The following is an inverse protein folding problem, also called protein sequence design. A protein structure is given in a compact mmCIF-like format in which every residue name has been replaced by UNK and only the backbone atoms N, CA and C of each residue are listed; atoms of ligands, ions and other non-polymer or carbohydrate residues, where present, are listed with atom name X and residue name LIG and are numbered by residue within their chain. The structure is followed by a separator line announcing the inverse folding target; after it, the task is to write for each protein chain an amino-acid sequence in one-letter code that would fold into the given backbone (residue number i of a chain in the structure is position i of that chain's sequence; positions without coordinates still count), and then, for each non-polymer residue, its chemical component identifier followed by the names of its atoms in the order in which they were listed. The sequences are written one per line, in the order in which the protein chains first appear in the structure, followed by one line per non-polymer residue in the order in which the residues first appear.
data_IF_193071508597
#
_entry.id   IF_193071508597
#
_cell.length_a   1.000
_cell.length_b   1.000
_cell.length_c   1.000
_cell.angle_alpha   90.00
_cell.angle_beta   90.00
_cell.angle_gamma   90.00
#
_symmetry.space_group_name_H-M   'P 1'
#
loop_
_entity.id
_entity.type
_entity.pdbx_description
1 polymer ?
#
# COMPACT_ATOMS: atom_id res chain seq x y z
N UNK A 1 17.66 17.44 -21.66
CA UNK A 1 16.60 18.14 -20.69
C UNK A 1 15.62 17.50 -19.47
N UNK A 2 16.33 17.90 -18.48
CA UNK A 2 14.64 16.92 -17.73
C UNK A 2 13.74 17.97 -17.78
N UNK A 3 12.39 16.92 -17.89
CA UNK A 3 10.79 17.13 -17.86
C UNK A 3 10.26 18.17 -16.52
N UNK A 4 9.71 19.34 -16.66
CA UNK A 4 9.37 19.85 -15.72
C UNK A 4 7.92 19.29 -15.36
N UNK A 5 8.17 18.33 -13.86
CA UNK A 5 6.42 18.05 -13.72
C UNK A 5 5.22 18.89 -13.94
N UNK A 6 4.83 18.10 -14.42
CA UNK A 6 3.12 18.29 -14.79
C UNK A 6 2.02 17.86 -14.09
N UNK A 7 1.09 17.93 -13.71
CA UNK A 7 -0.18 17.10 -13.69
C UNK A 7 -0.82 15.98 -13.88
N UNK A 8 0.37 15.59 -14.82
CA UNK A 8 0.36 14.05 -15.31
C UNK A 8 1.26 13.08 -14.79
N UNK A 9 2.48 14.27 -14.14
CA UNK A 9 3.35 13.35 -13.84
C UNK A 9 3.74 12.74 -12.75
N UNK A 10 3.75 11.42 -12.32
CA UNK A 10 3.82 10.50 -11.75
C UNK A 10 4.74 11.03 -10.50
N UNK A 11 4.42 10.99 -8.59
CA UNK A 11 5.18 11.21 -7.41
C UNK A 11 4.94 10.35 -7.48
N UNK A 12 6.02 9.80 -6.34
CA UNK A 12 6.45 8.08 -5.54
C UNK A 12 7.03 8.50 -4.23
N UNK A 13 6.66 8.20 -3.70
CA UNK A 13 7.65 7.40 -2.17
C UNK A 13 7.95 6.45 -2.47
N UNK A 14 9.03 5.96 -1.48
CA UNK A 14 9.75 4.34 -1.25
C UNK A 14 10.08 4.32 0.23
N UNK A 15 9.48 3.60 1.11
CA UNK A 15 9.87 2.88 2.33
C UNK A 15 10.30 1.99 2.78
N UNK A 16 11.19 1.75 3.65
CA UNK A 16 11.49 -0.13 4.08
C UNK A 16 10.97 0.08 5.17
N UNK A 17 10.16 -0.85 6.15
CA UNK A 17 10.20 -0.63 7.10
C UNK A 17 10.84 -2.04 7.50
N UNK A 18 11.06 -1.86 9.09
CA UNK A 18 11.55 -3.21 9.35
C UNK A 18 10.23 -3.87 10.48
N UNK A 19 11.11 -5.29 10.88
CA UNK A 19 9.94 -6.00 11.63
C UNK A 19 9.55 -5.07 12.87
N UNK A 20 8.04 -4.82 13.18
CA UNK A 20 7.35 -4.64 14.37
C UNK A 20 8.17 -3.00 15.05
N UNK A 21 8.47 -2.49 13.55
CA UNK A 21 8.61 -0.81 13.63
C UNK A 21 7.43 -0.43 13.58
N UNK A 22 6.64 0.09 14.28
CA UNK A 22 5.34 0.36 14.38
C UNK A 22 5.00 2.30 14.28
N UNK A 23 6.15 2.70 14.42
CA UNK A 23 6.35 4.01 14.57
C UNK A 23 6.73 4.13 13.15
N UNK A 24 7.39 3.30 12.02
CA UNK A 24 7.48 3.69 11.09
C UNK A 24 5.74 3.44 9.81
N UNK A 25 5.15 3.06 10.63
CA UNK A 25 3.62 2.68 10.26
C UNK A 25 3.34 4.39 10.00
N UNK A 26 3.49 5.14 11.04
CA UNK A 26 2.93 6.74 11.34
C UNK A 26 3.53 7.49 10.59
N UNK A 27 5.13 7.34 10.08
CA UNK A 27 5.80 8.44 9.13
C UNK A 27 5.36 7.79 7.34
N UNK A 28 4.78 6.56 7.32
CA UNK A 28 4.90 6.14 5.57
C UNK A 28 3.04 7.14 5.83
N UNK A 29 2.14 6.18 6.76
CA UNK A 29 1.16 7.17 6.57
C UNK A 29 1.19 9.04 6.20
N UNK A 30 1.69 9.54 6.80
CA UNK A 30 2.18 11.11 6.76
C UNK A 30 2.77 11.51 5.37
N UNK A 31 3.21 10.24 4.97
CA UNK A 31 4.03 10.89 3.70
C UNK A 31 3.20 10.58 2.44
N UNK A 32 2.31 9.71 2.60
CA UNK A 32 1.18 9.38 1.84
C UNK A 32 0.19 10.50 2.44
N UNK A 33 0.26 10.84 3.30
CA UNK A 33 -0.62 12.13 2.89
C UNK A 33 -0.33 13.54 2.54
N UNK A 34 1.16 13.73 2.71
CA UNK A 34 1.68 14.31 1.72
C UNK A 34 1.70 14.47 0.31
N UNK A 35 1.57 13.30 -0.11
CA UNK A 35 1.95 12.81 -1.50
C UNK A 35 0.11 13.14 -2.34
N UNK A 36 -0.75 12.83 -1.72
CA UNK A 36 -2.17 13.60 -1.62
C UNK A 36 -2.51 14.77 -1.62
N UNK A 37 -1.87 15.75 -0.76
CA UNK A 37 -2.20 16.75 -0.39
C UNK A 37 -2.21 17.68 -1.90
N UNK A 38 -3.63 18.11 -1.89
CA UNK A 38 -3.68 19.31 -3.07
C UNK A 38 -3.90 18.31 -4.46
N UNK A 39 -3.86 16.70 -4.66
CA UNK A 39 -4.25 16.17 -5.67
C UNK A 39 -4.97 15.21 -5.19
N UNK A 40 -5.93 15.00 -4.66
CA UNK A 40 -6.89 13.69 -4.04
C UNK A 40 -7.74 15.05 -3.10
N UNK A 41 -9.12 14.18 -3.34
CA UNK A 41 -10.18 14.59 -1.96
C UNK A 41 -9.48 14.20 -0.68
N UNK A 42 -10.10 15.00 0.18
CA UNK A 42 -9.83 14.29 1.54
C UNK A 42 -10.18 12.76 1.75
N UNK A 43 -11.43 12.48 1.30
CA UNK A 43 -11.88 10.82 1.60
C UNK A 43 -11.20 10.41 0.85
N UNK A 44 -11.11 10.36 -0.13
CA UNK A 44 -9.49 9.29 -0.57
C UNK A 44 -8.55 9.24 -0.09
N UNK A 45 -7.71 10.31 -0.02
CA UNK A 45 -6.65 10.36 1.45
C UNK A 45 -6.66 9.49 2.84
N UNK A 46 -7.98 9.72 3.50
CA UNK A 46 -8.67 8.74 4.63
C UNK A 46 -8.37 6.91 4.51
N UNK A 47 -8.92 7.00 2.92
CA UNK A 47 -9.12 5.45 2.78
C UNK A 47 -7.86 4.96 1.81
N UNK A 48 -6.94 5.84 1.57
CA UNK A 48 -5.61 5.28 1.47
C UNK A 48 -4.48 4.99 2.50
N UNK A 49 -4.79 6.03 3.25
CA UNK A 49 -4.34 5.92 5.02
C UNK A 49 -5.07 4.27 5.84
N UNK A 50 -6.08 4.42 5.55
CA UNK A 50 -6.53 3.03 6.39
C UNK A 50 -6.16 1.87 5.54
N UNK A 51 -6.00 1.63 4.08
CA UNK A 51 -5.45 0.53 3.54
C UNK A 51 -3.92 0.43 3.69
N UNK A 52 -3.18 1.49 3.63
CA UNK A 52 -1.50 1.14 3.88
C UNK A 52 -1.44 0.85 4.99
N UNK A 53 -2.28 1.26 5.95
CA UNK A 53 -2.14 0.78 7.47
C UNK A 53 -2.29 -0.74 7.72
N UNK A 54 -3.31 -0.91 7.44
CA UNK A 54 -3.94 -2.40 6.91
C UNK A 54 -2.89 -3.55 6.61
N UNK A 55 -2.68 -3.03 5.02
CA UNK A 55 -1.30 -3.78 4.68
C UNK A 55 -0.04 -3.51 5.56
N UNK A 56 0.44 -2.77 5.94
CA UNK A 56 2.07 -2.38 6.26
C UNK A 56 1.65 -3.31 8.00
N UNK A 57 0.72 -3.57 8.25
CA UNK A 57 0.47 -3.76 9.65
C UNK A 57 0.98 -5.33 9.53
N UNK A 58 -0.13 -6.11 8.60
CA UNK A 58 -0.38 -7.39 8.39
C UNK A 58 1.15 -7.59 7.75
N UNK A 59 1.95 -7.34 6.65
CA UNK A 59 3.07 -7.93 6.11
C UNK A 59 4.08 -7.51 7.78
N UNK A 60 4.09 -6.65 8.37
CA UNK A 60 5.41 -6.89 9.70
C UNK A 60 4.57 -7.88 10.76
N UNK A 61 3.37 -8.27 10.94
CA UNK A 61 3.32 -8.80 11.52
C UNK A 61 3.35 -10.97 11.12
N UNK A 62 3.31 -10.58 9.88
CA UNK A 62 3.54 -12.18 9.27
C UNK A 62 4.83 -12.28 8.46
N UNK A 63 5.94 -11.61 8.43
CA UNK A 63 7.21 -11.38 8.15
C UNK A 63 8.83 -10.79 9.00
N UNK A 64 9.43 -11.97 9.74
CA UNK A 64 10.23 -11.04 10.02
C UNK A 64 11.58 -10.51 9.54
N UNK A 65 11.31 -9.72 8.31
CA UNK A 65 12.16 -9.44 7.44
C UNK A 65 11.94 -7.84 6.85
N UNK A 66 10.56 -7.39 7.56
CA UNK A 66 9.95 -6.42 6.93
C UNK A 66 9.36 -6.22 6.11
N UNK A 67 9.06 -5.08 5.44
CA UNK A 67 8.15 -5.01 4.46
C UNK A 67 8.85 -3.24 4.10
N UNK A 68 8.61 -3.47 2.19
CA UNK A 68 9.07 -2.38 1.73
C UNK A 68 7.19 -1.86 0.96
N UNK A 69 7.39 -0.56 0.66
CA UNK A 69 6.27 0.29 0.75
C UNK A 69 6.51 1.45 -0.26
N UNK A 70 5.89 1.30 -1.69
CA UNK A 70 5.84 2.42 -2.26
C UNK A 70 4.66 2.79 -2.70
N UNK A 71 4.69 4.19 -3.24
CA UNK A 71 3.53 4.81 -3.39
C UNK A 71 3.13 5.76 -4.42
N UNK A 72 2.53 5.97 -5.58
CA UNK A 72 3.02 6.58 -6.77
C UNK A 72 1.58 7.64 -7.13
N UNK A 73 1.77 8.00 -7.51
CA UNK A 73 0.14 9.09 -7.73
C UNK A 73 0.25 9.68 -9.39
N UNK A 74 -0.50 9.35 -10.49
CA UNK A 74 -0.33 9.62 -11.59
C UNK A 74 -1.70 10.76 -11.77
N UNK A 75 -1.42 11.93 -12.16
CA UNK A 75 -2.87 12.68 -11.98
C UNK A 75 -3.66 12.81 -10.49
N UNK A 76 -4.53 11.97 -10.17
CA UNK A 76 -5.47 11.93 -9.12
C UNK A 76 -5.33 10.35 -9.02
N UNK A 77 -4.63 9.40 -9.72
CA UNK A 77 -4.68 7.92 -9.53
C UNK A 77 -3.63 7.80 -8.85
N UNK A 78 -3.61 7.39 -7.62
CA UNK A 78 -2.77 6.62 -6.42
C UNK A 78 -2.66 5.09 -6.56
N UNK A 79 -1.81 4.53 -6.93
CA UNK A 79 -0.89 3.46 -6.52
C UNK A 79 0.09 2.60 -5.86
N UNK A 80 0.05 2.06 -4.92
CA UNK A 80 0.34 1.77 -3.52
C UNK A 80 0.60 0.14 -3.56
N UNK A 81 1.39 -0.23 -3.74
CA UNK A 81 2.27 -1.53 -3.42
C UNK A 81 3.19 -1.74 -1.82
N UNK A 82 2.55 -2.78 -1.37
CA UNK A 82 3.34 -3.18 0.00
C UNK A 82 4.14 -4.88 -0.16
N UNK A 83 5.05 -4.89 -0.44
CA UNK A 83 6.04 -6.09 -0.35
C UNK A 83 6.28 -6.38 1.30
N UNK A 84 6.14 -8.07 1.34
CA UNK A 84 6.68 -8.49 2.04
C UNK A 84 7.69 -9.36 1.45
N UNK A 85 9.11 -9.64 2.47
CA UNK A 85 9.97 -10.49 2.44
C UNK A 85 9.86 -11.72 2.69
N UNK A 86 7.95 -12.53 2.75
CA UNK A 86 8.03 -13.72 3.24
C UNK A 86 8.68 -14.75 3.07
N UNK A 87 9.66 -15.83 3.51
CA UNK A 87 10.07 -16.98 2.47
C UNK A 87 9.39 -17.55 1.79
N UNK A 88 7.64 -17.82 2.33
CA UNK A 88 6.76 -18.84 1.94
C UNK A 88 6.00 -18.13 0.46
N UNK A 89 5.56 -19.66 -0.19
CA UNK A 89 5.08 -18.83 -1.15
C UNK A 89 3.82 -18.42 -0.55
N UNK A 90 3.17 -17.19 -1.66
CA UNK A 90 1.80 -17.18 -1.25
C UNK A 90 0.48 -17.72 -1.62
N UNK A 91 -0.07 -18.01 -0.40
CA UNK A 91 -1.54 -19.18 -1.03
C UNK A 91 -2.25 -18.39 -1.81
N UNK A 92 -3.19 -19.08 -2.39
CA UNK A 92 -4.44 -18.03 -3.17
C UNK A 92 -4.81 -17.54 -1.71
N UNK A 93 -5.57 -16.28 -1.74
CA UNK A 93 -5.94 -15.89 -0.66
C UNK A 93 -7.30 -15.37 -0.76
N UNK A 94 -8.30 -16.10 -0.06
CA UNK A 94 -9.62 -16.30 0.51
C UNK A 94 -9.88 -15.56 1.90
N UNK A 95 -10.18 -14.22 1.95
CA UNK A 95 -10.73 -13.32 3.15
C UNK A 95 -11.85 -14.08 3.76
N UNK A 96 -11.77 -14.33 4.99
CA UNK A 96 -12.87 -14.82 5.48
C UNK A 96 -12.83 -13.83 6.99
N UNK A 97 -13.93 -14.16 7.66
CA UNK A 97 -13.96 -13.89 8.72
C UNK A 97 -13.38 -14.18 9.97
N UNK A 98 -12.75 -15.44 9.85
CA UNK A 98 -12.13 -15.94 10.79
C UNK A 98 -10.38 -16.27 10.46
N UNK A 99 -10.12 -15.18 9.93
CA UNK A 99 -8.23 -14.61 9.46
C UNK A 99 -7.92 -13.59 10.30
N UNK A 100 -8.60 -13.11 11.57
CA UNK A 100 -8.62 -11.85 11.99
C UNK A 100 -8.12 -11.09 11.89
N UNK A 101 -6.88 -10.36 11.56
CA UNK A 101 -6.20 -9.23 11.14
C UNK A 101 -5.65 -9.17 9.65
N UNK A 102 -5.21 -10.08 9.34
CA UNK A 102 -5.19 -10.32 8.07
C UNK A 102 -6.16 -10.63 6.83
N UNK A 103 -7.32 -11.38 6.99
CA UNK A 103 -8.51 -11.07 6.26
C UNK A 103 -9.14 -9.77 6.15
N UNK A 104 -8.84 -8.59 7.61
CA UNK A 104 -9.96 -7.69 7.59
C UNK A 104 -8.63 -6.79 6.70
N UNK A 105 -7.56 -6.78 6.62
CA UNK A 105 -6.68 -6.16 5.58
C UNK A 105 -7.07 -6.10 3.87
N UNK A 106 -7.10 -6.99 3.43
CA UNK A 106 -7.47 -7.45 2.23
C UNK A 106 -8.83 -7.77 1.99
N UNK A 107 -9.97 -7.36 2.83
CA UNK A 107 -11.07 -7.18 2.86
C UNK A 107 -11.52 -6.08 2.80
N UNK A 108 -10.86 -5.02 3.25
CA UNK A 108 -10.65 -3.56 2.62
C UNK A 108 -10.21 -2.91 1.57
N UNK A 109 -9.22 -3.55 1.09
CA UNK A 109 -9.25 -3.24 -0.32
C UNK A 109 -9.59 -3.97 -1.07
N UNK A 110 -10.36 -5.02 -1.37
CA UNK A 110 -11.47 -5.71 -1.94
C UNK A 110 -12.53 -4.73 -1.99
N UNK A 111 -12.75 -3.90 -0.74
CA UNK A 111 -14.21 -3.59 -0.54
C UNK A 111 -14.05 -2.03 -1.00
N UNK A 112 -12.96 -1.42 -0.72
CA UNK A 112 -12.61 0.58 -0.87
C UNK A 112 -11.73 0.73 -2.27
N UNK A 113 -10.96 -0.79 -3.02
CA UNK A 113 -10.04 -0.07 -3.79
C UNK A 113 -11.17 -0.04 -5.16
N UNK A 114 -10.27 0.67 -6.34
CA UNK A 114 -10.95 0.85 -7.53
C UNK A 114 -10.44 -0.45 -8.20
N UNK A 115 -9.03 -0.73 -7.94
CA UNK A 115 -8.45 -1.91 -8.38
C UNK A 115 -7.60 -2.51 -7.26
N UNK A 116 -6.82 -3.78 -7.54
CA UNK A 116 -6.18 -4.30 -6.39
C UNK A 116 -5.43 -5.75 -6.93
N UNK A 117 -4.54 -6.26 -6.07
CA UNK A 117 -3.84 -7.41 -6.72
C UNK A 117 -3.09 -7.62 -5.76
N UNK A 118 -2.79 -9.18 -5.72
CA UNK A 118 -1.68 -9.70 -5.12
C UNK A 118 -0.31 -10.81 -6.20
N UNK A 119 0.69 -10.09 -6.22
CA UNK A 119 1.70 -10.89 -6.98
C UNK A 119 2.80 -11.51 -6.43
N UNK A 120 2.58 -12.87 -6.46
CA UNK A 120 4.23 -13.58 -6.19
C UNK A 120 5.13 -13.30 -6.83
N UNK A 121 6.25 -13.12 -6.14
CA UNK A 121 7.52 -12.35 -6.55
C UNK A 121 8.37 -14.01 -6.60
N UNK A 122 9.70 -14.33 -6.93
CA UNK A 122 10.08 -15.25 -7.55
C UNK A 122 9.94 -16.15 -6.16
N UNK A 123 9.84 -18.01 -6.57
CA UNK A 123 9.91 -18.12 -5.35
C UNK A 123 11.05 -17.83 -4.42
N UNK A 124 10.23 -17.86 -2.49
CA UNK A 124 11.36 -17.68 -1.37
C UNK A 124 11.06 -16.32 -1.44
N UNK A 125 10.91 -14.99 -2.42
CA UNK A 125 11.01 -13.91 -2.10
C UNK A 125 9.80 -12.89 -1.80
N UNK A 126 8.71 -14.23 -1.44
CA UNK A 126 7.87 -13.17 -1.15
C UNK A 126 6.57 -12.38 -1.94
N UNK A 127 5.83 -11.47 -1.73
CA UNK A 127 4.79 -11.44 -2.50
C UNK A 127 4.33 -9.70 -2.29
N UNK A 128 3.71 -8.64 -3.38
CA UNK A 128 3.51 -7.98 -3.40
C UNK A 128 2.04 -7.60 -3.10
N UNK A 129 1.51 -7.24 -2.58
CA UNK A 129 0.04 -6.66 -2.28
C UNK A 129 -0.20 -5.23 -3.06
N UNK A 130 -0.99 -4.89 -3.91
CA UNK A 130 -1.22 -3.91 -4.24
C UNK A 130 -2.73 -2.79 -4.32
N UNK A 131 -2.60 -1.96 -4.37
CA UNK A 131 -4.14 -1.30 -4.65
C UNK A 131 -3.91 -0.01 -5.50
N UNK A 132 -5.23 0.44 -6.29
CA UNK A 132 -5.16 1.64 -6.91
C UNK A 132 -6.38 2.84 -6.28
N UNK A 133 -6.62 3.36 -6.20
CA UNK A 133 -7.85 4.79 -5.96
C UNK A 133 -7.70 5.67 -6.79
N UNK A 134 -8.73 6.31 -7.38
CA UNK A 134 -9.22 7.00 -7.89
C UNK A 134 -9.73 8.36 -7.21
N UNK A 135 -8.74 9.28 -6.76
CA UNK A 135 -8.60 9.99 -5.53
C UNK A 135 -9.74 11.74 -6.13
N UNK A 136 -10.23 11.47 -7.41
CA UNK A 136 -10.28 12.54 -7.84
C UNK A 136 -9.89 13.87 -7.75
N UNK A 137 -10.23 15.10 -8.90
CA UNK A 137 -9.41 16.25 -7.93
C UNK A 137 -9.95 17.03 -6.81
N UNK A 138 -9.00 17.43 -6.18
CA UNK A 138 -9.12 18.31 -4.81
C UNK A 138 -9.63 19.37 -4.33
#
# INVERSE_FOLDING_TARGET
MPREPSAGDTLEITRSVRRADLKAVGEIRRALRELMRHRCKPDATEVAELLITELVTNALVHTEQGAEVSASIDATRLRVEVRDFAARLPRPYVPTADDGTHGRGLVLVQTLADDWGVDACAPGRGKVVWFELDGGPA
#
